data_IF_214502109973
#
_entry.id   IF_214502109973
#
_cell.length_a   1.000
_cell.length_b   1.000
_cell.length_c   1.000
_cell.angle_alpha   90.00
_cell.angle_beta   90.00
_cell.angle_gamma   90.00
#
_symmetry.space_group_name_H-M   'P 1'
#
loop_
_entity.id
_entity.type
_entity.pdbx_description
1 polymer ?
#
# COMPACT_ATOMS: atom_id res chain seq x y z
N UNK A 1 -20.49 -70.61 -36.63
CA UNK A 1 -19.42 -70.07 -36.04
C UNK A 1 -19.72 -68.60 -35.75
N UNK A 2 -19.77 -68.38 -34.18
CA UNK A 2 -20.32 -67.31 -33.56
C UNK A 2 -19.29 -66.10 -33.54
N UNK A 3 -19.09 -64.82 -34.47
CA UNK A 3 -18.10 -63.81 -34.20
C UNK A 3 -18.54 -63.50 -32.72
N UNK A 4 -17.59 -63.00 -31.86
CA UNK A 4 -17.55 -62.23 -30.64
C UNK A 4 -16.73 -61.01 -31.13
N UNK A 5 -17.44 -60.06 -31.40
CA UNK A 5 -16.73 -58.53 -31.66
C UNK A 5 -16.27 -58.12 -30.04
N UNK A 6 -14.72 -57.84 -29.39
CA UNK A 6 -14.49 -57.53 -28.82
C UNK A 6 -14.16 -56.06 -28.68
N UNK A 7 -15.31 -55.42 -27.99
CA UNK A 7 -14.88 -53.59 -27.26
C UNK A 7 -14.38 -53.71 -26.86
N UNK A 8 -13.15 -52.79 -26.96
CA UNK A 8 -12.00 -52.78 -26.26
C UNK A 8 -11.89 -51.05 -25.73
N UNK A 9 -12.30 -50.86 -24.70
CA UNK A 9 -12.56 -49.49 -24.49
C UNK A 9 -11.07 -48.55 -23.80
N UNK A 10 -10.38 -47.75 -24.39
CA UNK A 10 -9.27 -47.19 -24.21
C UNK A 10 -9.61 -46.22 -23.33
N UNK A 11 -9.48 -46.21 -21.55
CA UNK A 11 -9.70 -45.60 -21.20
C UNK A 11 -7.95 -44.29 -21.12
N UNK A 12 -8.27 -43.32 -21.45
CA UNK A 12 -7.65 -42.09 -21.56
C UNK A 12 -7.83 -41.60 -20.59
N UNK A 13 -6.56 -41.68 -19.74
CA UNK A 13 -6.54 -40.79 -18.35
C UNK A 13 -5.75 -39.50 -19.05
N UNK A 14 -6.99 -38.18 -18.33
CA UNK A 14 -6.49 -37.12 -19.05
C UNK A 14 -5.67 -36.32 -17.96
N UNK A 15 -4.35 -36.43 -17.41
CA UNK A 15 -3.42 -35.54 -17.31
C UNK A 15 -3.61 -34.34 -17.24
N UNK A 16 -4.10 -33.47 -16.73
CA UNK A 16 -4.05 -32.07 -16.78
C UNK A 16 -2.92 -31.34 -15.91
N UNK A 17 -1.75 -30.96 -17.10
CA UNK A 17 -0.68 -30.59 -16.21
C UNK A 17 -1.43 -29.47 -16.70
N UNK A 18 -1.46 -28.78 -15.34
CA UNK A 18 -1.57 -27.39 -15.25
C UNK A 18 -0.60 -26.64 -15.42
N UNK A 19 0.18 -25.92 -16.05
CA UNK A 19 1.62 -25.29 -16.36
C UNK A 19 0.84 -24.26 -15.17
N UNK A 20 2.02 -24.31 -14.22
CA UNK A 20 1.67 -22.67 -13.44
C UNK A 20 2.57 -21.81 -14.21
N UNK A 21 1.94 -20.53 -14.17
CA UNK A 21 2.58 -19.25 -14.99
C UNK A 21 4.10 -19.43 -13.70
N UNK A 22 4.97 -19.19 -14.31
CA UNK A 22 6.66 -18.73 -13.60
C UNK A 22 6.68 -17.05 -13.89
N UNK A 23 5.69 -16.92 -12.17
CA UNK A 23 5.84 -15.59 -11.79
C UNK A 23 7.02 -15.17 -11.80
N UNK A 24 7.26 -13.39 -11.28
CA UNK A 24 8.12 -12.82 -10.93
C UNK A 24 8.95 -13.47 -10.02
N UNK A 25 10.36 -13.63 -10.60
CA UNK A 25 11.31 -14.46 -9.02
C UNK A 25 12.67 -13.83 -9.11
N UNK A 26 13.63 -13.86 -8.03
CA UNK A 26 15.01 -13.39 -8.10
C UNK A 26 15.74 -12.98 -6.72
N UNK A 27 16.50 -12.37 -6.91
CA UNK A 27 16.67 -11.37 -5.86
C UNK A 27 16.66 -10.29 -6.05
N UNK A 28 16.31 -9.36 -4.89
CA UNK A 28 16.34 -7.90 -4.78
C UNK A 28 17.15 -7.44 -3.59
N UNK A 29 16.48 -5.96 -3.24
CA UNK A 29 16.73 -4.91 -2.13
C UNK A 29 15.48 -4.28 -1.35
N UNK A 30 16.09 -3.70 -0.33
CA UNK A 30 14.50 -3.39 0.32
C UNK A 30 15.32 -2.44 0.81
N UNK A 31 14.10 -1.37 0.84
CA UNK A 31 14.20 -0.26 1.74
C UNK A 31 12.65 -0.29 2.69
N UNK A 32 12.90 0.98 3.31
CA UNK A 32 11.69 1.42 4.40
C UNK A 32 11.39 2.36 3.73
N UNK A 33 9.87 2.61 3.81
CA UNK A 33 9.27 4.00 3.28
C UNK A 33 8.03 4.24 4.30
N UNK A 34 7.44 5.28 4.26
CA UNK A 34 6.32 6.06 4.58
C UNK A 34 5.84 7.65 4.58
N UNK A 35 5.65 7.86 3.33
CA UNK A 35 5.24 9.01 2.55
C UNK A 35 4.16 9.65 2.60
N UNK A 36 2.79 8.99 3.20
CA UNK A 36 1.65 9.43 3.52
C UNK A 36 0.74 9.24 2.20
N UNK A 37 1.70 9.40 0.43
CA UNK A 37 0.77 9.51 -0.38
C UNK A 37 0.07 8.49 -0.83
N UNK A 38 -1.37 8.82 -1.45
CA UNK A 38 -1.76 8.38 -2.51
C UNK A 38 -1.27 7.03 -3.14
N UNK A 39 -0.85 5.71 -2.88
CA UNK A 39 -0.38 4.89 -3.48
C UNK A 39 -0.57 4.69 -5.18
N UNK A 40 0.22 4.57 -5.81
CA UNK A 40 0.18 4.42 -7.13
C UNK A 40 -0.97 3.39 -8.04
N UNK A 41 -1.01 2.51 -7.34
CA UNK A 41 -1.55 1.23 -7.86
C UNK A 41 -3.31 1.33 -6.96
N UNK A 42 -3.81 3.06 -6.57
CA UNK A 42 -4.48 2.50 -5.99
C UNK A 42 -5.86 3.93 -7.33
N UNK A 43 -4.77 4.40 -7.92
CA UNK A 43 -5.24 4.39 -9.86
C UNK A 43 -6.27 3.49 -10.46
N UNK A 44 -7.72 4.04 -10.82
CA UNK A 44 -7.74 3.00 -11.94
C UNK A 44 -6.93 2.99 -13.49
N UNK A 45 -7.14 1.71 -13.96
CA UNK A 45 -6.52 1.69 -14.92
C UNK A 45 -5.22 1.17 -15.15
N UNK A 46 -4.35 1.27 -14.06
CA UNK A 46 -3.04 0.93 -13.33
C UNK A 46 -2.84 -0.85 -13.88
N UNK A 47 -3.59 -1.85 -13.46
CA UNK A 47 -3.39 -3.14 -13.58
C UNK A 47 -5.28 -3.32 -14.33
N UNK A 48 -5.12 -4.98 -14.71
CA UNK A 48 -6.27 -5.80 -14.53
C UNK A 48 -6.70 -6.48 -13.34
N UNK A 49 -7.55 -5.62 -12.38
CA UNK A 49 -7.63 -6.13 -10.97
C UNK A 49 -8.94 -5.63 -11.08
N UNK A 50 -9.85 -6.50 -9.76
CA UNK A 50 -11.40 -6.36 -9.73
C UNK A 50 -11.48 -5.18 -8.95
N UNK A 51 -10.72 -4.17 -8.56
CA UNK A 51 -10.78 -2.29 -7.89
C UNK A 51 -9.11 -2.35 -7.89
N UNK A 52 -8.72 -0.94 -7.91
CA UNK A 52 -7.60 -0.30 -7.48
C UNK A 52 -7.36 -0.38 -6.01
N UNK A 53 -6.10 -0.32 -5.37
CA UNK A 53 -6.09 -0.43 -4.16
C UNK A 53 -6.83 0.55 -3.32
N UNK A 54 -7.46 0.66 -2.00
CA UNK A 54 -7.75 1.33 -1.28
C UNK A 54 -7.21 3.04 -1.14
N UNK A 55 -7.71 3.73 -1.53
CA UNK A 55 -6.61 5.10 -0.92
C UNK A 55 -7.67 5.61 0.67
N UNK A 56 -7.06 6.39 1.80
CA UNK A 56 -7.77 6.45 2.62
C UNK A 56 -7.86 8.12 3.10
N UNK A 57 -8.73 8.80 3.86
CA UNK A 57 -8.59 10.52 4.01
C UNK A 57 -7.18 10.59 4.72
N UNK A 58 -8.00 11.71 5.35
CA UNK A 58 -6.83 12.48 6.66
C UNK A 58 -6.98 11.57 7.95
N UNK A 59 -8.48 10.83 7.86
CA UNK A 59 -8.38 10.71 9.39
C UNK A 59 -8.17 8.57 9.09
N UNK A 60 -7.57 8.17 7.89
CA UNK A 60 -7.44 6.63 7.45
C UNK A 60 -8.84 6.03 7.60
N UNK A 61 -10.36 7.03 6.97
CA UNK A 61 -11.07 6.20 6.31
C UNK A 61 -10.91 5.95 5.06
N UNK A 62 -11.30 4.83 4.47
CA UNK A 62 -10.90 4.38 2.97
C UNK A 62 -11.96 5.17 2.49
N UNK A 63 -11.82 5.66 1.03
CA UNK A 63 -12.15 6.49 0.36
C UNK A 63 -12.28 5.95 -0.98
N UNK A 64 -13.78 5.21 -1.20
CA UNK A 64 -14.43 4.90 -2.17
C UNK A 64 -14.08 5.30 -3.32
N UNK A 65 -14.01 6.16 -3.75
CA UNK A 65 -13.39 7.12 -4.90
C UNK A 65 -12.29 6.63 -5.46
N UNK A 66 -11.84 5.83 -6.32
CA UNK A 66 -10.51 6.00 -7.01
C UNK A 66 -9.81 7.07 -7.32
N UNK A 67 -11.03 7.79 -7.97
CA UNK A 67 -10.37 9.48 -8.80
C UNK A 67 -9.75 10.59 -7.88
N UNK A 68 -9.68 10.56 -6.68
CA UNK A 68 -9.27 11.38 -5.71
C UNK A 68 -7.81 11.50 -5.82
N UNK A 69 -7.76 12.97 -5.86
CA UNK A 69 -6.33 13.00 -6.39
C UNK A 69 -5.46 13.23 -4.92
N UNK A 70 -4.03 12.84 -4.82
CA UNK A 70 -3.10 12.74 -3.84
C UNK A 70 -3.24 13.75 -3.13
N UNK A 71 -2.83 13.26 -1.94
CA UNK A 71 -2.74 14.67 -0.41
C UNK A 71 -0.93 15.04 -0.90
N UNK A 72 -0.47 14.17 -1.59
CA UNK A 72 0.78 14.74 -2.14
C UNK A 72 1.08 15.59 -3.07
N UNK A 73 -0.20 15.96 -4.21
CA UNK A 73 -0.04 16.67 -4.67
C UNK A 73 -1.06 17.74 -4.73
N UNK A 74 -1.83 18.03 -3.11
CA UNK A 74 -2.96 19.01 -2.87
C UNK A 74 -4.14 18.47 -3.12
N UNK A 75 -4.35 16.91 -3.17
CA UNK A 75 -5.56 16.74 -3.08
C UNK A 75 -5.69 15.69 -1.59
N UNK A 76 -6.79 14.87 -1.17
CA UNK A 76 -7.33 14.32 0.05
C UNK A 76 -7.66 12.99 -0.03
N UNK A 77 -6.97 12.35 -0.82
CA UNK A 77 -5.98 10.72 -0.47
C UNK A 77 -4.95 10.34 -0.30
N UNK A 78 -5.07 9.77 0.82
CA UNK A 78 -3.61 9.55 1.67
C UNK A 78 -3.65 7.68 1.24
N UNK A 79 -2.24 7.12 1.72
CA UNK A 79 -2.19 5.65 2.12
C UNK A 79 -3.03 5.73 3.49
N UNK A 80 -3.60 4.03 3.37
CA UNK A 80 -4.63 3.96 4.67
C UNK A 80 -3.37 3.58 6.23
N UNK A 81 -3.64 3.33 6.67
CA UNK A 81 -2.93 2.61 8.15
C UNK A 81 -2.79 1.08 8.31
N UNK A 82 -3.78 1.10 7.48
CA UNK A 82 -4.23 -0.95 7.45
C UNK A 82 -3.00 -1.04 6.33
N UNK A 83 -2.38 -0.61 5.60
CA UNK A 83 -1.52 -0.89 4.90
C UNK A 83 -0.04 -1.12 5.36
N UNK A 84 -0.27 -1.29 6.70
CA UNK A 84 1.42 -1.43 7.41
C UNK A 84 1.51 -2.77 7.69
N UNK A 85 3.14 -3.02 7.51
CA UNK A 85 3.09 -4.23 8.00
C UNK A 85 2.86 -4.95 9.54
N UNK A 86 2.58 -6.08 9.07
CA UNK A 86 1.98 -7.02 10.43
C UNK A 86 3.06 -8.74 11.09
N UNK A 87 3.39 -9.12 11.88
CA UNK A 87 3.67 -10.69 12.22
C UNK A 87 2.68 -11.18 12.12
N UNK A 88 2.73 -12.28 11.77
CA UNK A 88 2.19 -13.37 11.77
C UNK A 88 2.63 -14.30 12.55
N UNK A 89 3.59 -14.87 12.66
CA UNK A 89 4.46 -15.23 14.14
C UNK A 89 5.87 -14.75 13.83
N UNK A 90 6.97 -15.08 14.74
CA UNK A 90 8.29 -14.99 14.63
C UNK A 90 8.74 -14.49 13.36
N UNK A 91 8.71 -15.83 12.24
CA UNK A 91 9.22 -16.37 11.35
C UNK A 91 8.30 -15.85 10.20
N UNK A 92 7.19 -15.77 10.32
CA UNK A 92 6.50 -15.00 8.83
C UNK A 92 5.64 -13.59 9.43
N UNK A 93 5.91 -12.40 8.68
CA UNK A 93 5.17 -11.37 7.93
C UNK A 93 4.33 -11.25 7.08
N UNK A 94 3.74 -10.55 7.46
CA UNK A 94 2.81 -9.86 5.82
C UNK A 94 2.61 -8.25 5.55
N UNK A 95 2.71 -7.49 4.77
CA UNK A 95 2.83 -6.16 4.44
C UNK A 95 2.35 -5.99 3.19
N UNK A 96 3.36 -4.43 2.78
CA UNK A 96 2.59 -3.85 1.52
C UNK A 96 3.84 -3.21 1.41
N UNK A 97 4.57 -3.22 -0.32
CA UNK A 97 5.47 -2.33 -0.77
C UNK A 97 5.44 -1.63 -1.97
N UNK A 98 6.01 -0.74 -2.11
CA UNK A 98 6.10 0.03 -3.46
C UNK A 98 7.45 -1.01 -4.21
N UNK A 99 7.01 -1.24 -5.30
CA UNK A 99 8.04 -2.23 -6.04
C UNK A 99 8.26 -1.86 -7.27
N UNK A 100 9.76 -2.22 -8.25
CA UNK A 100 10.44 -1.76 -9.24
C UNK A 100 10.82 -3.20 -9.60
N UNK A 101 10.27 -3.81 -10.25
CA UNK A 101 10.65 -5.29 -10.92
C UNK A 101 11.50 -5.24 -12.57
N UNK A 102 12.42 -5.78 -12.57
CA UNK A 102 13.06 -5.70 -13.22
C UNK A 102 12.60 -6.64 -14.99
N UNK A 103 11.76 -6.10 -15.87
CA UNK A 103 10.96 -6.43 -17.54
C UNK A 103 10.01 -6.20 -16.98
N UNK A 104 9.34 -5.84 -15.77
CA UNK A 104 7.95 -6.05 -15.71
C UNK A 104 7.36 -4.17 -15.86
N UNK A 105 6.18 -4.13 -15.26
CA UNK A 105 5.42 -2.58 -15.10
C UNK A 105 4.44 -2.29 -14.29
N UNK A 106 3.83 -1.39 -14.23
CA UNK A 106 3.15 -1.51 -12.71
C UNK A 106 1.78 -2.42 -13.19
N UNK A 107 1.58 -2.59 -14.21
CA UNK A 107 0.53 -3.29 -14.94
C UNK A 107 1.22 -4.96 -14.67
N UNK A 108 2.20 -5.22 -14.69
CA UNK A 108 2.32 -6.69 -14.24
C UNK A 108 2.68 -6.49 -12.41
N UNK A 109 2.87 -5.89 -11.68
CA UNK A 109 3.00 -5.79 -10.65
C UNK A 109 2.25 -5.02 -9.45
N UNK A 110 1.44 -4.27 -9.87
CA UNK A 110 -0.06 -3.70 -9.06
C UNK A 110 -1.02 -4.98 -9.06
N UNK A 111 -0.69 -4.52 -7.34
CA UNK A 111 -1.51 -5.58 -6.34
C UNK A 111 -0.93 -7.12 -6.57
N UNK A 112 -0.02 -7.29 -7.17
CA UNK A 112 0.62 -9.02 -6.94
C UNK A 112 0.87 -9.02 -5.54
N UNK A 113 1.56 -10.09 -5.05
CA UNK A 113 1.99 -10.53 -4.29
C UNK A 113 2.80 -11.26 -3.99
N UNK A 114 4.27 -11.48 -3.11
CA UNK A 114 5.66 -11.51 -3.78
C UNK A 114 5.87 -12.32 -2.13
N UNK A 115 6.23 -13.63 -1.86
CA UNK A 115 6.96 -13.62 -0.81
C UNK A 115 8.42 -13.50 -0.66
N UNK A 116 8.90 -12.81 -0.02
CA UNK A 116 10.22 -12.82 0.53
C UNK A 116 10.88 -13.14 1.48
N UNK A 117 12.14 -13.91 1.09
CA UNK A 117 12.93 -14.60 2.40
C UNK A 117 14.36 -13.44 2.07
N UNK A 118 14.83 -13.06 3.32
CA UNK A 118 15.62 -12.13 3.76
C UNK A 118 17.08 -13.18 4.00
N UNK A 119 17.96 -12.57 2.65
CA UNK A 119 18.95 -13.18 3.42
C UNK A 119 20.32 -12.74 4.16
N UNK A 120 19.91 -11.06 4.58
CA UNK A 120 21.41 -10.99 5.23
C UNK A 120 20.43 -9.93 6.19
N UNK A 121 20.96 -9.26 7.15
CA UNK A 121 20.74 -8.28 8.49
C UNK A 121 20.33 -9.59 9.27
N UNK A 122 19.22 -8.73 10.79
CA UNK A 122 18.90 -9.61 11.68
C UNK A 122 17.70 -10.10 11.21
N UNK A 123 17.50 -10.31 10.16
CA UNK A 123 16.30 -10.93 10.08
C UNK A 123 16.48 -11.79 8.60
N UNK A 124 17.71 -12.27 8.68
CA UNK A 124 18.33 -13.50 8.25
C UNK A 124 17.49 -14.61 7.88
N UNK A 125 16.62 -15.26 6.89
CA UNK A 125 15.71 -16.47 6.81
C UNK A 125 14.46 -16.42 7.33
N UNK A 126 13.87 -15.40 7.92
CA UNK A 126 12.67 -14.59 7.93
C UNK A 126 11.76 -14.45 6.70
N UNK A 127 10.71 -14.69 6.62
CA UNK A 127 9.85 -14.67 5.62
C UNK A 127 8.68 -13.97 5.68
N UNK A 128 8.52 -12.61 4.51
CA UNK A 128 7.70 -11.71 4.59
C UNK A 128 6.73 -11.82 3.32
N UNK A 129 5.25 -11.63 3.20
CA UNK A 129 4.82 -11.66 1.83
C UNK A 129 4.16 -10.52 1.84
N UNK A 130 4.09 -9.74 0.81
CA UNK A 130 3.84 -8.50 0.55
C UNK A 130 3.05 -8.21 -0.71
N UNK A 131 1.87 -7.47 -0.95
CA UNK A 131 1.43 -6.51 -1.85
C UNK A 131 1.90 -5.61 -2.52
N UNK A 132 2.51 -5.44 -3.83
CA UNK A 132 2.90 -4.04 -4.25
C UNK A 132 1.50 -3.68 -4.14
N UNK A 133 1.55 -2.33 -3.48
CA UNK A 133 0.40 -1.14 -4.13
C UNK A 133 0.81 0.61 -4.89
N UNK A 134 2.16 0.21 -4.51
CA UNK A 134 2.99 1.24 -5.76
C UNK A 134 4.01 1.07 -6.02
N UNK A 135 5.04 2.28 -6.81
CA UNK A 135 6.29 1.81 -7.86
C UNK A 135 7.06 2.69 -7.09
N UNK A 136 8.44 2.30 -6.96
CA UNK A 136 9.48 3.17 -6.22
C UNK A 136 10.38 3.47 -7.43
N UNK A 137 9.72 5.32 -7.95
CA UNK A 137 10.97 5.21 -9.32
C UNK A 137 12.10 5.14 -9.26
N UNK A 138 12.73 5.55 -8.08
CA UNK A 138 14.24 5.47 -7.82
C UNK A 138 15.44 4.19 -7.75
N UNK A 139 14.48 3.50 -7.99
CA UNK A 139 15.23 2.11 -7.03
C UNK A 139 15.47 1.30 -8.07
N UNK A 140 16.53 0.72 -7.94
CA UNK A 140 17.08 -0.57 -8.95
C UNK A 140 16.40 -1.42 -9.58
N UNK A 141 17.58 -2.93 -10.08
CA UNK A 141 16.78 -3.35 -10.48
C UNK A 141 15.89 -4.52 -9.53
N UNK A 142 14.89 -5.09 -9.30
CA UNK A 142 14.27 -5.85 -8.35
C UNK A 142 13.97 -4.73 -6.90
N UNK A 143 13.69 -3.87 -6.82
CA UNK A 143 13.81 -3.43 -5.61
C UNK A 143 12.05 -3.28 -4.66
N UNK A 144 12.32 -3.42 -3.13
CA UNK A 144 10.96 -3.66 -2.62
C UNK A 144 10.99 -2.53 -1.63
N UNK A 145 10.43 -0.77 -1.01
CA UNK A 145 10.56 0.19 -0.46
C UNK A 145 9.00 -0.40 -0.21
N UNK A 146 9.58 -0.61 1.32
CA UNK A 146 8.77 -1.25 2.47
C UNK A 146 7.49 -0.60 2.93
N UNK A 147 6.29 -0.64 3.33
CA UNK A 147 5.21 0.07 4.06
C UNK A 147 5.41 -0.04 5.40
N UNK A 148 6.79 1.03 5.79
CA UNK A 148 6.73 1.04 7.51
C UNK A 148 6.79 2.47 7.59
N UNK A 149 5.51 2.47 8.33
CA UNK A 149 5.56 3.95 9.42
C UNK A 149 6.33 4.47 10.15
N UNK A 150 7.27 5.15 9.79
CA UNK A 150 8.22 5.84 10.38
C UNK A 150 9.52 5.32 9.41
N UNK A 151 9.50 4.66 8.54
CA UNK A 151 10.93 4.41 7.92
C UNK A 151 11.26 5.31 6.41
N UNK A 152 10.59 6.81 6.93
CA UNK A 152 10.80 7.89 6.20
C UNK A 152 10.13 8.25 4.69
N UNK A 153 9.72 9.87 4.97
CA UNK A 153 8.96 9.90 4.09
C UNK A 153 9.64 9.97 2.48
N UNK A 154 10.91 10.00 2.63
CA UNK A 154 11.87 10.19 0.97
C UNK A 154 11.15 11.54 0.22
N UNK A 155 11.20 11.71 -0.94
CA UNK A 155 10.80 12.78 -2.03
C UNK A 155 9.59 13.74 -1.52
N UNK A 156 8.90 12.97 -1.61
CA UNK A 156 7.64 13.28 -0.97
C UNK A 156 6.66 13.66 0.40
N UNK A 157 6.96 14.43 1.40
CA UNK A 157 6.35 14.40 2.85
C UNK A 157 4.89 14.98 2.65
N UNK A 158 3.64 14.05 2.44
CA UNK A 158 2.27 13.72 2.91
C UNK A 158 1.89 13.64 3.63
N UNK A 159 2.76 12.73 4.67
CA UNK A 159 2.31 13.22 6.17
C UNK A 159 2.39 14.56 6.61
N UNK A 160 3.10 15.60 6.27
CA UNK A 160 2.48 16.59 6.96
C UNK A 160 1.34 17.64 6.21
N UNK A 161 0.72 17.63 5.12
CA UNK A 161 -0.48 17.49 4.83
C UNK A 161 -1.60 16.62 5.34
N UNK A 162 -0.85 15.61 5.76
CA UNK A 162 -2.26 14.66 6.22
C UNK A 162 -2.79 15.44 7.76
N UNK A 163 -1.66 14.95 8.29
CA UNK A 163 -1.83 15.17 9.86
C UNK A 163 -0.45 16.30 10.41
N UNK A 164 0.41 16.80 10.09
CA UNK A 164 1.10 17.78 10.63
C UNK A 164 2.60 17.02 10.94
N UNK A 165 2.93 16.06 10.23
CA UNK A 165 4.19 15.06 9.83
C UNK A 165 4.69 13.91 10.44
N UNK A 166 5.01 13.33 9.80
CA UNK A 166 6.29 12.36 11.15
C UNK A 166 7.32 12.58 11.86
N UNK A 167 7.91 12.52 12.57
CA UNK A 167 9.29 12.42 13.47
C UNK A 167 10.24 11.44 12.66
N UNK A 168 11.61 12.03 12.58
CA UNK A 168 12.56 10.96 11.88
C UNK A 168 13.42 11.77 10.58
N UNK A 169 14.54 11.39 10.12
CA UNK A 169 15.37 11.75 8.90
C UNK A 169 13.81 11.57 7.70
N UNK A 170 14.20 12.41 7.13
CA UNK A 170 13.55 12.14 5.73
C UNK A 170 13.46 10.73 4.76
N UNK A 171 14.63 9.95 4.97
CA UNK A 171 14.91 9.15 4.59
C UNK A 171 15.61 8.11 5.72
N UNK A 172 15.23 6.75 5.77
CA UNK A 172 15.65 6.04 7.02
C UNK A 172 14.55 6.35 8.29
N UNK A 173 14.32 7.45 8.25
CA UNK A 173 12.93 7.66 9.39
C UNK A 173 13.41 7.76 11.22
N UNK A 174 12.84 7.23 11.40
CA UNK A 174 13.15 7.47 13.15
C UNK A 174 14.07 6.24 13.13
N UNK A 175 14.60 6.62 14.41
CA UNK A 175 15.74 5.49 15.19
C UNK A 175 16.13 4.82 16.18
N UNK A 176 14.80 5.19 16.77
CA UNK A 176 14.48 4.52 18.47
C UNK A 176 12.62 4.20 18.10
N UNK A 177 12.72 3.02 18.35
CA UNK A 177 11.46 2.39 19.12
C UNK A 177 10.19 3.38 19.75
N UNK A 178 10.79 4.20 20.44
CA UNK A 178 10.36 4.50 21.64
C UNK A 178 9.03 6.21 20.84
N UNK A 179 10.00 6.74 19.46
CA UNK A 179 9.45 7.54 18.69
C UNK A 179 8.01 7.27 18.25
N UNK A 180 8.09 5.34 18.47
CA UNK A 180 6.64 5.56 17.96
C UNK A 180 5.44 5.98 18.79
N UNK A 181 5.71 6.57 19.89
CA UNK A 181 4.94 6.70 20.62
C UNK A 181 3.76 8.03 20.67
N UNK A 182 4.52 9.09 19.42
CA UNK A 182 4.23 10.13 18.99
C UNK A 182 3.35 9.99 17.42
N UNK A 183 3.72 8.64 16.79
CA UNK A 183 2.96 8.77 15.96
C UNK A 183 0.84 8.84 16.02
N UNK A 184 0.54 9.06 15.19
CA UNK A 184 -1.38 8.50 15.06
C UNK A 184 -1.50 7.20 15.22
N UNK A 185 -2.62 6.65 16.67
CA UNK A 185 -2.97 5.64 16.68
C UNK A 185 -2.65 4.50 15.79
N UNK A 186 -3.29 4.82 14.17
CA UNK A 186 -3.47 3.84 13.77
C UNK A 186 -2.17 3.40 12.94
N UNK A 187 -0.83 4.36 13.09
CA UNK A 187 0.28 3.96 12.36
C UNK A 187 1.21 3.33 13.53
N UNK A 188 1.10 3.62 15.24
CA UNK A 188 1.81 2.74 15.88
C UNK A 188 2.44 1.66 15.54
N UNK A 189 1.04 0.19 15.72
CA UNK A 189 1.55 -1.04 15.23
C UNK A 189 2.54 -1.30 13.91
N UNK A 190 2.08 -0.41 12.80
CA UNK A 190 2.94 -1.10 12.02
C UNK A 190 4.59 -0.37 12.07
N UNK A 191 4.27 1.11 12.94
CA UNK A 191 5.84 1.28 13.36
C UNK A 191 6.72 0.43 14.70
N UNK A 192 6.03 -0.22 15.23
CA UNK A 192 6.30 -0.70 16.53
C UNK A 192 7.02 -2.19 15.76
N UNK A 193 6.80 -2.77 14.91
CA UNK A 193 6.73 -3.67 13.93
C UNK A 193 8.23 -3.85 13.31
N UNK A 194 8.85 -2.50 13.04
CA UNK A 194 9.88 -1.84 12.66
C UNK A 194 11.42 -2.57 13.66
N UNK A 195 10.62 -2.13 14.55
CA UNK A 195 11.38 -2.41 15.42
C UNK A 195 11.01 -3.63 16.34
N UNK A 196 10.76 -4.83 16.72
CA UNK A 196 9.84 -5.68 17.20
C UNK A 196 10.40 -6.79 16.34
N UNK A 197 9.34 -6.78 15.01
CA UNK A 197 9.82 -7.84 14.14
C UNK A 197 10.85 -8.30 13.35
N UNK A 198 10.88 -7.09 12.57
CA UNK A 198 11.75 -6.58 11.35
C UNK A 198 13.09 -6.45 12.57
N UNK A 199 13.49 -5.89 13.63
CA UNK A 199 14.77 -6.16 14.32
C UNK A 199 15.47 -5.14 13.88
N UNK A 200 14.88 -3.76 13.52
CA UNK A 200 15.28 -2.67 12.79
C UNK A 200 16.17 -2.49 11.64
N UNK A 201 16.12 -3.64 10.99
CA UNK A 201 17.23 -4.13 9.75
C UNK A 201 17.25 -3.22 9.06
N UNK A 202 18.43 -2.93 8.67
CA UNK A 202 18.77 -1.50 8.27
C UNK A 202 18.56 -2.29 6.55
N UNK A 203 17.87 -1.71 5.35
CA UNK A 203 17.35 -2.58 4.20
C UNK A 203 18.09 -3.78 3.75
N UNK A 204 17.63 -5.07 4.13
CA UNK A 204 18.16 -6.04 4.18
C UNK A 204 17.59 -6.70 2.55
N UNK A 205 18.82 -7.50 2.38
CA UNK A 205 18.52 -8.27 0.98
C UNK A 205 17.67 -9.19 0.97
N UNK A 206 17.04 -9.80 -0.06
CA UNK A 206 16.08 -11.18 -0.20
C UNK A 206 16.29 -11.40 -1.38
N UNK A 207 15.36 -12.84 -1.06
CA UNK A 207 15.43 -13.62 -2.53
C UNK A 207 13.71 -13.38 -2.37
N UNK A 208 12.74 -13.75 -3.76
CA UNK A 208 11.59 -13.30 -4.27
C UNK A 208 11.22 -14.06 -5.00
N UNK A 209 10.21 -14.52 -4.45
CA UNK A 209 9.41 -15.06 -5.68
C UNK A 209 7.50 -14.70 -5.97
N UNK A 210 7.16 -14.65 -7.02
CA UNK A 210 5.33 -13.81 -7.17
C UNK A 210 4.69 -15.54 -6.66
N UNK A 211 3.85 -15.14 -5.78
CA UNK A 211 2.54 -15.93 -5.17
C UNK A 211 1.43 -15.26 -5.30
N UNK A 212 0.36 -16.37 -5.07
CA UNK A 212 -1.03 -15.96 -4.94
C UNK A 212 -1.11 -14.88 -3.30
N UNK A 213 -2.02 -14.01 -3.71
CA UNK A 213 -1.84 -12.98 -2.60
C UNK A 213 -2.93 -13.62 -1.33
N UNK A 214 -2.24 -14.00 -0.13
CA UNK A 214 -3.35 -13.86 1.43
C UNK A 214 -4.35 -12.79 1.30
N UNK A 215 -5.48 -13.69 1.50
CA UNK A 215 -6.77 -13.21 1.61
C UNK A 215 -7.00 -11.79 2.62
N UNK A 216 -5.91 -11.94 3.79
CA UNK A 216 -5.73 -10.82 4.76
C UNK A 216 -5.20 -9.57 3.84
N UNK A 217 -3.98 -9.97 2.87
CA UNK A 217 -3.55 -8.77 2.34
C UNK A 217 -4.52 -8.28 1.21
N UNK A 218 -5.29 -8.55 0.71
CA UNK A 218 -6.49 -8.52 -0.70
C UNK A 218 -7.85 -7.70 0.39
N UNK A 219 -7.84 -8.16 1.83
CA UNK A 219 -9.10 -7.58 2.35
C UNK A 219 -8.72 -6.05 3.20
N UNK A 220 -7.26 -5.68 2.85
CA UNK A 220 -6.95 -4.39 3.44
C UNK A 220 -6.63 -3.60 2.21
N UNK A 221 -6.80 -3.97 1.25
CA UNK A 221 -6.02 -3.21 0.23
C UNK A 221 -7.42 -3.05 -1.13
N UNK A 222 -8.52 -3.97 -0.50
CA UNK A 222 -9.41 -4.15 -1.66
C UNK A 222 -8.52 -4.58 -3.07
N UNK A 223 -7.78 -5.26 -3.35
CA UNK A 223 -7.18 -4.83 -4.58
C UNK A 223 -6.95 -6.65 -4.79
N UNK A 224 -7.41 -7.27 -5.81
CA UNK A 224 -6.67 -8.43 -6.34
C UNK A 224 -6.80 -8.57 -7.53
N UNK A 225 -5.65 -9.16 -8.29
CA UNK A 225 -5.52 -9.48 -9.41
C UNK A 225 -6.15 -10.69 -10.27
N UNK A 226 -6.72 -10.30 -11.56
CA UNK A 226 -7.36 -11.23 -12.34
C UNK A 226 -6.62 -12.17 -12.75
N UNK A 227 -5.44 -12.34 -12.91
CA UNK A 227 -4.23 -13.50 -12.91
C UNK A 227 -3.86 -14.15 -11.71
N UNK A 228 -4.36 -13.64 -10.34
CA UNK A 228 -3.28 -13.81 -9.44
C UNK A 228 -3.21 -15.60 -8.92
N UNK A 229 -4.92 -16.33 -9.57
CA UNK A 229 -4.79 -17.80 -9.29
C UNK A 229 -3.72 -18.52 -10.36
N UNK A 230 -3.00 -17.84 -11.15
CA UNK A 230 -1.71 -18.61 -12.00
C UNK A 230 -0.77 -18.82 -11.41
N UNK A 231 -0.38 -17.99 -10.18
CA UNK A 231 0.70 -17.94 -9.38
C UNK A 231 0.53 -19.01 -7.80
N UNK A 232 1.32 -19.87 -7.43
CA UNK A 232 1.51 -20.59 -6.45
C UNK A 232 1.21 -20.04 -5.32
N UNK A 233 0.40 -20.96 -4.35
CA UNK A 233 -0.15 -20.73 -3.11
C UNK A 233 0.76 -20.32 -2.18
N UNK A 234 1.10 -19.49 -1.44
CA UNK A 234 1.91 -19.42 -0.34
C UNK A 234 1.00 -20.49 0.19
N UNK A 235 2.64 -20.93 1.25
CA UNK A 235 2.25 -22.34 2.32
C UNK A 235 3.47 -21.39 3.66
N UNK A 236 2.58 -21.32 4.79
CA UNK A 236 3.34 -20.57 5.71
C UNK A 236 4.15 -21.74 6.54
N UNK A 237 5.30 -21.67 6.70
CA UNK A 237 6.68 -22.29 7.08
C UNK A 237 5.57 -22.81 8.59
N UNK A 238 5.32 -23.72 8.70
CA UNK A 238 4.78 -24.63 10.34
C UNK A 238 3.72 -24.82 10.33
N UNK A 239 2.44 -24.27 9.04
CA UNK A 239 1.58 -24.86 9.22
C UNK A 239 1.11 -26.32 8.72
N UNK A 240 0.21 -27.00 9.70
CA UNK A 240 -0.34 -28.21 9.00
C UNK A 240 -1.25 -28.31 8.16
N UNK A 241 -1.23 -28.44 7.29
CA UNK A 241 -2.50 -28.52 5.85
C UNK A 241 -3.56 -28.79 6.54
N UNK A 242 -4.48 -27.67 6.38
CA UNK A 242 -6.08 -27.58 6.45
C UNK A 242 -5.88 -28.03 4.95
N UNK A 243 -6.75 -28.85 4.76
CA UNK A 243 -7.21 -29.36 3.37
C UNK A 243 -7.91 -28.25 2.60
N UNK A 244 -7.50 -27.83 1.67
CA UNK A 244 -8.73 -27.07 0.95
C UNK A 244 -9.68 -27.64 0.69
N UNK A 245 -10.84 -26.28 0.37
CA UNK A 245 -12.21 -26.93 0.16
C UNK A 245 -11.77 -26.79 -1.27
N UNK A 246 -11.86 -28.04 -1.60
CA UNK A 246 -12.57 -28.75 -3.11
C UNK A 246 -13.85 -27.60 -3.66
N UNK A 247 -13.25 -26.84 -4.76
CA UNK A 247 -14.90 -26.34 -5.55
C UNK A 247 -15.85 -27.77 -5.90
N UNK A 248 -17.15 -27.54 -5.30
CA UNK A 248 -17.88 -28.75 -6.55
C UNK A 248 -19.04 -28.14 -6.64
N UNK A 249 -19.39 -28.09 -7.82
CA UNK A 249 -20.77 -27.22 -8.66
C UNK A 249 -22.30 -27.52 -7.40
N UNK A 250 -22.64 -26.45 -7.17
CA UNK A 250 -23.92 -26.24 -7.36
C UNK A 250 -24.97 -27.35 -8.01
N UNK A 251 -25.77 -28.20 -6.52
CA UNK A 251 -27.07 -28.89 -6.66
C UNK A 251 -28.10 -28.45 -6.13
N UNK A 252 -28.95 -28.07 -6.70
CA UNK A 252 -30.41 -27.25 -6.52
C UNK A 252 -31.14 -28.63 -5.57
N UNK A 253 -31.02 -28.28 -4.33
CA UNK A 253 -32.63 -28.84 -3.52
C UNK A 253 -33.24 -27.87 -2.50
N UNK A 254 -34.83 -28.06 -3.02
CA UNK A 254 -35.54 -26.89 -2.43
C UNK A 254 -35.69 -27.21 -0.81
N UNK A 255 -35.79 -26.24 0.26
CA UNK A 255 -36.51 -26.48 1.36
C UNK A 255 -38.20 -26.85 1.41
N UNK A 256 -38.20 -27.35 2.08
CA UNK A 256 -39.65 -28.08 2.80
C UNK A 256 -39.75 -27.35 4.27
N UNK A 257 -40.62 -26.76 4.52
CA UNK A 257 -40.80 -26.27 5.85
C UNK A 257 -41.28 -27.63 7.07
N UNK A 258 -40.43 -27.02 7.89
CA UNK A 258 -41.56 -26.98 9.44
C UNK A 258 -40.83 -26.60 10.82
N UNK A 259 -41.75 -25.64 11.15
CA UNK A 259 -41.79 -25.40 12.90
C UNK A 259 -40.42 -24.89 13.73
N UNK A 260 -40.87 -23.25 13.68
CA UNK A 260 -40.51 -22.90 14.81
C UNK A 260 -40.95 -23.48 16.64
N UNK A 261 -39.69 -22.97 17.52
CA UNK A 261 -39.73 -23.05 19.04
C UNK A 261 -39.30 -22.03 19.12
N UNK A 262 -40.06 -21.34 20.31
CA UNK A 262 -40.08 -19.78 20.79
C UNK A 262 -39.29 -19.82 22.40
N UNK A 263 -38.18 -18.99 21.93
CA UNK A 263 -37.73 -18.47 23.48
C UNK A 263 -37.48 -17.38 23.70
N UNK A 264 -38.08 -16.67 24.13
CA UNK A 264 -38.25 -14.91 24.88
C UNK A 264 -36.61 -14.64 25.19
N UNK A 265 -36.68 -13.17 24.37
CA UNK A 265 -35.74 -12.89 25.89
C UNK A 265 -36.32 -11.81 26.77
N UNK A 266 -35.92 -12.02 28.06
CA UNK A 266 -36.33 -10.95 29.31
C UNK A 266 -35.63 -10.05 29.26
N UNK A 267 -36.46 -8.83 29.49
CA UNK A 267 -36.77 -7.54 29.84
C UNK A 267 -35.93 -7.20 31.15
N UNK A 268 -34.89 -6.41 30.88
CA UNK A 268 -34.98 -6.14 32.65
C UNK A 268 -34.34 -4.30 32.07
N UNK A 269 -35.10 -3.16 32.56
CA UNK A 269 -35.04 -1.90 33.17
C UNK A 269 -34.31 -0.92 32.59
N UNK A 270 -34.88 0.03 31.72
CA UNK A 270 -34.22 1.33 31.50
C UNK A 270 -34.13 2.01 33.02
N UNK A 271 -33.07 2.88 33.06
CA UNK A 271 -33.17 3.61 34.45
C UNK A 271 -32.75 4.92 33.68
N UNK A 272 -33.22 5.89 33.85
CA UNK A 272 -33.19 7.70 33.45
C UNK A 272 -32.59 8.33 34.75
N UNK A 273 -31.62 8.74 33.84
CA UNK A 273 -30.46 10.29 34.33
C UNK A 273 -30.99 10.97 33.59
N UNK A 274 -31.36 11.72 34.40
CA UNK A 274 -31.80 13.81 33.78
C UNK A 274 -30.64 14.44 33.35
N UNK A 275 -30.31 15.02 32.24
CA UNK A 275 -28.49 16.30 32.02
C UNK A 275 -29.63 17.30 32.66
N UNK A 276 -28.49 17.59 33.30
CA UNK A 276 -27.90 18.70 34.21
C UNK A 276 -27.44 19.84 33.20
N UNK A 277 -27.85 20.66 33.32
CA UNK A 277 -27.28 22.22 32.79
C UNK A 277 -25.89 22.47 33.28
N UNK A 278 -24.96 23.17 32.47
CA UNK A 278 -24.29 24.03 33.01
C UNK A 278 -23.96 24.99 31.50
N UNK A 279 -24.04 26.09 32.55
CA UNK A 279 -23.95 27.28 31.23
C UNK A 279 -22.97 27.48 30.33
N UNK A 280 -23.01 28.48 28.85
CA UNK A 280 -22.85 28.50 28.08
C UNK A 280 -21.73 30.11 28.38
N UNK A 281 -20.74 30.28 28.15
CA UNK A 281 -20.05 31.47 28.76
C UNK A 281 -19.43 31.85 26.74
N UNK A 282 -20.00 33.27 26.91
CA UNK A 282 -19.92 33.98 25.89
C UNK A 282 -18.33 34.54 25.79
N UNK A 283 -18.14 34.15 24.35
CA UNK A 283 -16.50 35.12 24.00
C UNK A 283 -16.87 35.45 22.55
N UNK A 284 -17.14 36.69 22.27
CA UNK A 284 -17.40 37.17 21.13
C UNK A 284 -16.78 37.32 19.92
N UNK A 285 -16.77 37.03 18.71
CA UNK A 285 -15.53 37.32 17.56
C UNK A 285 -15.74 38.42 17.43
N UNK A 286 -14.07 39.01 17.22
CA UNK A 286 -13.79 40.44 16.46
C UNK A 286 -13.36 40.28 14.81
N UNK A 287 -14.21 40.67 14.15
CA UNK A 287 -13.99 40.88 12.87
C UNK A 287 -13.18 41.63 12.50
N UNK A 288 -11.82 40.64 11.51
CA UNK A 288 -11.06 42.01 10.47
C UNK A 288 -11.78 41.23 9.05
N UNK A 289 -11.34 41.97 7.95
CA UNK A 289 -12.35 41.96 6.91
C UNK A 289 -12.16 41.63 6.12
N UNK A 290 -12.92 40.79 5.08
CA UNK A 290 -12.53 40.44 3.39
C UNK A 290 -12.21 41.08 2.98
N UNK A 291 -11.30 40.45 2.03
CA UNK A 291 -10.97 41.66 0.54
C UNK A 291 -10.76 40.13 -0.63
N UNK A 292 -11.35 40.30 -1.40
CA UNK A 292 -12.14 39.71 -2.68
C UNK A 292 -11.19 40.17 -3.81
N UNK A 293 -10.11 39.44 -4.56
CA UNK A 293 -9.23 39.59 -5.70
C UNK A 293 -8.98 38.28 -6.41
N UNK A 294 -9.78 38.10 -7.79
CA UNK A 294 -9.81 37.45 -8.63
C UNK A 294 -8.15 37.41 -9.68
N UNK A 295 -8.10 36.40 -10.56
CA UNK A 295 -5.75 36.96 -10.43
C UNK A 295 -5.46 37.45 -11.53
N UNK A 296 -4.12 37.99 -11.40
CA UNK A 296 -3.51 38.62 -12.73
C UNK A 296 -2.15 37.75 -12.70
N UNK A 297 -1.97 37.60 -13.87
CA UNK A 297 -0.66 36.57 -14.03
C UNK A 297 0.76 37.48 -13.98
N UNK A 298 1.59 36.82 -12.21
CA UNK A 298 2.85 37.39 -11.88
C UNK A 298 3.85 37.00 -12.58
N UNK A 299 4.18 37.57 -13.94
CA UNK A 299 6.14 37.30 -13.62
C UNK A 299 7.15 37.33 -12.79
N UNK A 300 8.14 36.82 -13.19
CA UNK A 300 9.25 36.30 -11.16
C UNK A 300 9.26 37.77 -10.78
N UNK A 301 10.51 37.43 -9.59
CA UNK A 301 11.07 38.74 -9.33
C UNK A 301 12.16 38.60 -9.34
N UNK A 302 12.70 39.54 -9.92
CA UNK A 302 14.28 40.03 -10.13
C UNK A 302 14.79 40.26 -9.23
N UNK A 303 16.09 39.25 -8.85
CA UNK A 303 16.76 38.90 -8.21
C UNK A 303 17.50 37.41 -7.36
N UNK A 304 15.96 37.07 -7.59
CA UNK A 304 16.11 35.34 -7.55
C UNK A 304 17.14 34.62 -7.45
N UNK A 305 17.80 33.42 -7.47
CA UNK A 305 18.80 32.74 -7.75
C UNK A 305 18.66 31.45 -7.29
N UNK A 306 18.27 30.50 -8.16
CA UNK A 306 18.32 28.94 -8.16
C UNK A 306 19.42 28.24 -7.71
N UNK A 307 19.97 27.51 -6.40
CA UNK A 307 20.79 26.84 -6.29
C UNK A 307 21.89 25.90 -7.03
N UNK A 308 22.51 25.64 -6.89
CA UNK A 308 23.12 24.81 -7.43
C UNK A 308 22.65 23.05 -7.80
N UNK A 309 22.13 22.56 -8.79
CA UNK A 309 21.26 20.82 -8.57
C UNK A 309 19.52 21.34 -8.66
N UNK A 310 19.13 22.85 -7.96
CA UNK A 310 17.58 23.18 -7.85
C UNK A 310 17.46 23.54 -9.33
N UNK A 311 15.79 23.25 -9.23
CA UNK A 311 14.87 23.44 -10.78
C UNK A 311 15.02 24.76 -11.09
N UNK A 312 15.27 25.48 -11.86
CA UNK A 312 15.15 26.94 -12.61
C UNK A 312 14.78 27.30 -14.03
N UNK A 313 13.56 25.95 -14.42
CA UNK A 313 12.62 26.44 -15.49
C UNK A 313 11.32 24.59 -15.64
N UNK A 314 11.19 25.23 -16.68
CA UNK A 314 10.04 23.87 -17.05
C UNK A 314 8.21 24.48 -16.95
N UNK A 315 7.62 24.42 -17.91
CA UNK A 315 5.91 24.60 -18.18
C UNK A 315 5.32 25.05 -16.62
N UNK A 316 5.26 25.94 -16.48
CA UNK A 316 4.49 26.63 -14.91
C UNK A 316 5.26 26.26 -13.78
N UNK A 317 6.45 26.10 -14.25
CA UNK A 317 7.66 26.91 -13.03
C UNK A 317 7.54 28.22 -12.91
N UNK A 318 7.18 28.90 -11.53
CA UNK A 318 7.40 30.33 -11.29
C UNK A 318 8.07 30.85 -10.07
N UNK A 319 9.45 29.96 -10.10
CA UNK A 319 10.30 29.97 -9.49
C UNK A 319 11.66 30.91 -10.19
N UNK A 320 12.68 30.70 -8.98
CA UNK A 320 14.08 31.59 -9.75
C UNK A 320 14.82 30.61 -11.28
N UNK A 321 14.95 31.43 -12.33
CA UNK A 321 14.98 30.90 -13.67
C UNK A 321 16.73 31.07 -13.68
N UNK A 322 16.83 32.10 -13.10
CA UNK A 322 18.82 32.29 -13.16
C UNK A 322 19.06 31.23 -11.97
N UNK A 323 20.35 30.69 -12.25
CA UNK A 323 20.90 29.73 -11.21
C UNK A 323 22.50 30.82 -10.32
N UNK A 324 22.67 30.14 -9.32
CA UNK A 324 24.32 30.45 -8.64
C UNK A 324 25.00 30.53 -9.84
N UNK A 325 26.00 31.83 -9.18
CA UNK A 325 27.14 31.73 -10.13
C UNK A 325 27.96 30.08 -9.83
N UNK A 326 28.09 29.63 -11.13
CA UNK A 326 29.27 28.29 -11.61
C UNK A 326 28.45 27.43 -12.06
N UNK A 327 26.98 27.84 -12.20
CA UNK A 327 25.91 26.36 -12.90
C UNK A 327 25.41 27.28 -13.81
N UNK A 328 24.86 26.28 -14.97
CA UNK A 328 23.75 26.37 -16.02
C UNK A 328 22.68 26.06 -15.73
N UNK A 329 21.52 26.52 -16.31
CA UNK A 329 19.95 26.15 -16.30
C UNK A 329 19.95 25.54 -17.29
N UNK A 330 20.17 24.06 -17.24
CA UNK A 330 19.81 22.69 -18.06
C UNK A 330 18.43 22.18 -18.38
N UNK A 331 18.04 22.28 -19.69
CA UNK A 331 16.69 21.95 -19.38
C UNK A 331 16.65 19.90 -19.82
N UNK A 332 15.63 19.43 -18.87
CA UNK A 332 15.59 18.22 -19.07
C UNK A 332 14.25 17.71 -19.77
N UNK A 333 13.00 18.51 -19.25
CA UNK A 333 12.14 18.40 -20.47
C UNK A 333 11.13 18.93 -20.12
N UNK A 334 10.36 19.11 -20.72
CA UNK A 334 9.38 19.84 -21.21
C UNK A 334 8.66 21.14 -19.83
N UNK A 335 8.42 20.01 -18.46
CA UNK A 335 8.13 20.58 -17.33
C UNK A 335 9.19 20.69 -16.32
N UNK A 336 10.75 20.52 -16.98
CA UNK A 336 11.62 20.74 -15.89
C UNK A 336 13.10 20.94 -16.54
N UNK A 337 13.55 22.16 -15.73
CA UNK A 337 14.74 22.49 -16.28
C UNK A 337 15.81 22.36 -14.64
N UNK A 338 17.31 22.06 -14.47
CA UNK A 338 17.49 22.39 -13.28
C UNK A 338 19.19 22.96 -13.62
N UNK A 339 19.72 23.51 -12.40
CA UNK A 339 21.01 24.21 -12.27
C UNK A 339 21.92 23.14 -11.82
N UNK A 340 23.13 22.89 -12.90
CA UNK A 340 24.32 22.02 -13.13
C UNK A 340 25.28 22.69 -13.70
#
# INVERSE_FOLDING_TARGET
MRSATVLQTYLLAALSLAAQAQGASGSGKSTRYWDCCKPSCAWPGKAAVNRPVFACDANFQRISDSGVASGCTGGSAYSCADHSAWAVNDNLSYGFAATALSGGSEASWCCACYELTFTDGPVAGKKMVVQSTSTGGDLGNNHFDLNIPGGGVGLFDGCRPQFGGLPGATYGGISDRNQCASFPDALKPGCNWRFDWFKNADNPSFTFRQVQCPAELTARSGCKRDDDSRFPVFSPPGGSSQPQPASSAAQNLKPTSSAAQNLKPTSSAAQNLKPTSSAAQNLKPTSSAAQNQNPIPSSAPCGCRSAKYAQCGGQGFTGCTTCEAGSTCKVSNQWYSQCL
#
